data_IF_043993546507
#
_entry.id   IF_043993546507
#
_cell.length_a   1.000
_cell.length_b   1.000
_cell.length_c   1.000
_cell.angle_alpha   90.00
_cell.angle_beta   90.00
_cell.angle_gamma   90.00
#
_symmetry.space_group_name_H-M   'P 1'
#
loop_
_entity.id
_entity.type
_entity.pdbx_description
1 polymer ?
#
# COMPACT_ATOMS: atom_id res chain seq x y z
N UNK A 1 23.41 -0.54 74.41
CA UNK A 1 24.03 -2.13 73.90
C UNK A 1 23.09 -2.68 73.05
N UNK A 2 23.55 -3.74 72.60
CA UNK A 2 22.77 -4.61 71.38
C UNK A 2 22.11 -4.88 70.37
N UNK A 3 23.03 -4.46 69.36
CA UNK A 3 22.51 -4.76 67.82
C UNK A 3 21.42 -6.40 67.64
N UNK A 4 20.82 -6.77 67.07
CA UNK A 4 20.27 -7.71 66.32
C UNK A 4 19.29 -7.35 65.62
N UNK A 5 19.35 -7.16 64.11
CA UNK A 5 19.75 -8.03 63.09
C UNK A 5 18.53 -9.10 63.20
N UNK A 6 17.43 -9.33 62.86
CA UNK A 6 16.60 -9.59 61.53
C UNK A 6 15.49 -9.78 61.36
N UNK A 7 15.09 -8.80 60.21
CA UNK A 7 14.58 -8.98 58.47
C UNK A 7 13.39 -9.68 58.54
N UNK A 8 11.86 -9.06 58.10
CA UNK A 8 10.98 -9.74 57.66
C UNK A 8 10.51 -8.62 56.59
N UNK A 9 10.33 -8.49 55.23
CA UNK A 9 9.83 -8.17 54.19
C UNK A 9 8.55 -7.20 54.41
N UNK A 10 9.16 -6.08 53.44
CA UNK A 10 7.78 -5.08 52.76
C UNK A 10 8.32 -3.51 52.47
N UNK A 11 8.93 -3.34 51.28
CA UNK A 11 9.37 -2.53 50.86
C UNK A 11 10.17 -2.15 49.68
N UNK A 12 10.45 -3.05 49.46
CA UNK A 12 11.60 -3.14 48.07
C UNK A 12 11.01 -3.75 46.83
N UNK A 13 9.58 -2.99 46.50
CA UNK A 13 9.06 -3.35 45.71
C UNK A 13 8.79 -2.07 44.58
N UNK A 14 8.73 -0.89 45.32
CA UNK A 14 8.09 -0.30 44.81
C UNK A 14 8.92 1.07 43.63
N UNK A 15 10.00 0.87 43.82
CA UNK A 15 10.90 1.88 42.71
C UNK A 15 11.74 1.01 41.54
N UNK A 16 10.79 0.43 40.94
CA UNK A 16 11.59 -0.35 39.70
C UNK A 16 10.39 -0.39 38.51
N UNK A 17 9.35 0.46 38.65
CA UNK A 17 7.92 0.54 37.71
C UNK A 17 8.09 1.72 36.76
N UNK A 18 8.99 2.60 37.49
CA UNK A 18 8.82 3.59 37.01
C UNK A 18 9.59 4.44 35.57
N UNK A 19 10.58 3.86 35.02
CA UNK A 19 11.43 3.67 34.31
C UNK A 19 11.37 2.76 33.03
N UNK A 20 10.58 2.11 33.00
CA UNK A 20 10.08 0.77 31.47
C UNK A 20 9.12 1.54 30.42
N UNK A 21 9.01 2.91 30.56
CA UNK A 21 7.92 3.44 29.80
C UNK A 21 8.00 3.99 28.99
N UNK A 22 9.60 4.42 27.98
CA UNK A 22 10.22 5.07 27.08
C UNK A 22 10.39 4.03 26.01
N UNK A 23 10.61 2.99 26.09
CA UNK A 23 10.60 2.50 24.54
C UNK A 23 9.53 1.56 23.98
N UNK A 24 7.88 1.53 24.64
CA UNK A 24 7.21 1.25 23.45
C UNK A 24 6.51 2.29 22.86
N UNK A 25 7.41 2.79 22.22
CA UNK A 25 7.48 3.37 20.50
C UNK A 25 7.43 2.01 19.91
N UNK A 26 6.71 1.21 19.43
CA UNK A 26 6.67 -0.07 18.79
C UNK A 26 7.17 0.73 17.23
N UNK A 27 8.56 0.74 16.66
CA UNK A 27 8.53 1.19 15.93
C UNK A 27 7.28 0.82 14.44
N UNK A 28 7.03 1.64 14.05
CA UNK A 28 6.26 1.52 13.33
C UNK A 28 6.28 0.52 11.90
N UNK A 29 5.59 -0.61 11.70
CA UNK A 29 6.31 -1.64 10.68
C UNK A 29 7.00 -0.78 9.26
N UNK A 30 8.22 -0.95 8.88
CA UNK A 30 8.36 0.13 7.90
C UNK A 30 7.62 -0.08 6.69
N UNK A 31 7.01 1.24 6.31
CA UNK A 31 6.49 1.48 5.01
C UNK A 31 6.85 0.87 4.23
N UNK A 32 6.14 0.19 3.39
CA UNK A 32 6.51 -0.65 1.64
C UNK A 32 7.24 1.00 1.23
N UNK A 33 8.57 0.47 0.52
CA UNK A 33 8.78 1.53 -0.38
C UNK A 33 8.40 1.24 -2.01
N UNK A 34 7.20 2.24 -2.13
CA UNK A 34 6.54 2.27 -3.44
C UNK A 34 7.03 2.77 -4.29
N UNK A 35 6.71 2.35 -5.53
CA UNK A 35 7.60 2.95 -6.92
C UNK A 35 6.49 4.31 -6.89
N UNK A 36 7.51 5.45 -6.94
CA UNK A 36 6.78 6.52 -7.40
C UNK A 36 6.78 7.49 -9.14
N UNK A 37 6.67 8.38 -9.19
CA UNK A 37 6.95 9.19 -10.05
C UNK A 37 8.13 9.17 -10.57
N UNK A 38 9.20 9.53 -9.14
CA UNK A 38 11.09 9.76 -8.95
C UNK A 38 11.29 9.09 -9.90
N UNK A 39 11.27 7.81 -9.72
CA UNK A 39 11.73 7.07 -10.30
C UNK A 39 10.91 5.97 -11.54
N UNK A 40 9.90 6.27 -11.44
CA UNK A 40 9.29 5.76 -12.65
C UNK A 40 9.89 6.59 -13.85
N UNK A 41 9.80 7.98 -13.44
CA UNK A 41 10.27 8.49 -14.97
C UNK A 41 11.59 8.23 -15.61
N UNK A 42 12.26 8.18 -14.37
CA UNK A 42 14.08 7.27 -14.76
C UNK A 42 14.00 5.67 -15.55
N UNK A 43 13.05 5.11 -15.39
CA UNK A 43 12.96 4.09 -15.79
C UNK A 43 13.04 4.06 -17.06
N UNK A 44 13.70 2.74 -17.87
CA UNK A 44 13.59 2.23 -18.79
C UNK A 44 12.43 2.02 -19.44
N UNK A 45 11.91 2.07 -20.88
CA UNK A 45 10.87 2.06 -21.36
C UNK A 45 10.81 0.19 -21.18
N UNK A 46 11.38 -0.72 -21.15
CA UNK A 46 11.70 -2.30 -20.73
C UNK A 46 10.99 -2.54 -19.36
N UNK A 47 11.47 -1.67 -18.60
CA UNK A 47 11.32 -1.32 -17.14
C UNK A 47 9.99 -1.31 -16.32
N UNK A 48 9.21 0.17 -17.41
CA UNK A 48 8.03 0.40 -17.11
C UNK A 48 7.13 -0.71 -17.81
N UNK A 49 7.11 -1.16 -18.64
CA UNK A 49 6.50 -2.34 -19.65
C UNK A 49 6.45 -3.22 -18.71
N UNK A 50 7.43 -4.15 -18.12
CA UNK A 50 7.91 -5.36 -16.65
C UNK A 50 6.74 -5.03 -15.74
N UNK A 51 6.50 -3.89 -15.47
CA UNK A 51 6.06 -3.65 -14.28
C UNK A 51 4.33 -3.79 -14.55
N UNK A 52 3.97 -2.83 -15.58
CA UNK A 52 2.96 -3.22 -15.80
C UNK A 52 2.17 -4.51 -16.47
N UNK A 53 3.48 -5.55 -16.35
CA UNK A 53 3.42 -6.73 -16.57
C UNK A 53 3.05 -7.30 -15.50
N UNK A 54 3.88 -7.15 -14.72
CA UNK A 54 3.61 -7.33 -13.35
C UNK A 54 2.01 -7.48 -12.70
N UNK A 55 1.65 -6.39 -12.84
CA UNK A 55 0.14 -6.18 -12.11
C UNK A 55 -0.46 -6.71 -12.88
N UNK A 56 -0.61 -6.72 -14.35
CA UNK A 56 -1.29 -7.99 -15.19
C UNK A 56 -1.47 -9.63 -14.80
N UNK A 57 -0.12 -10.10 -13.87
CA UNK A 57 0.03 -11.12 -13.69
C UNK A 57 -0.78 -11.55 -12.42
N UNK A 58 -0.50 -10.22 -11.13
CA UNK A 58 -1.45 -9.82 -10.16
C UNK A 58 -2.86 -10.42 -10.28
N UNK A 59 -3.36 -9.70 -11.06
CA UNK A 59 -4.50 -9.68 -11.61
C UNK A 59 -4.93 -11.04 -11.62
N UNK A 60 -4.61 -11.08 -12.94
CA UNK A 60 -5.01 -12.67 -13.28
C UNK A 60 -4.60 -13.85 -12.08
N UNK A 61 -3.51 -13.91 -11.55
CA UNK A 61 -3.47 -14.79 -10.35
C UNK A 61 -4.79 -14.46 -9.23
N UNK A 62 -5.22 -13.54 -9.03
CA UNK A 62 -6.17 -13.37 -8.19
C UNK A 62 -7.47 -13.89 -9.00
N UNK A 63 -7.80 -13.57 -9.76
CA UNK A 63 -9.05 -13.76 -10.80
C UNK A 63 -9.29 -15.95 -10.99
N UNK A 64 -8.08 -15.91 -10.93
CA UNK A 64 -8.07 -17.30 -10.87
C UNK A 64 -7.63 -18.73 -9.54
N UNK A 65 -7.31 -18.01 -8.98
CA UNK A 65 -6.78 -18.10 -7.49
C UNK A 65 -7.50 -17.99 -6.19
N UNK A 66 -7.86 -16.47 -6.11
CA UNK A 66 -8.60 -15.57 -4.68
C UNK A 66 -9.92 -16.51 -4.54
N UNK A 67 -10.51 -17.01 -5.83
CA UNK A 67 -11.64 -17.36 -5.16
C UNK A 67 -12.97 -16.20 -5.24
N UNK A 68 -14.43 -16.78 -4.73
CA UNK A 68 -15.14 -14.94 -4.48
C UNK A 68 -14.93 -15.11 -3.08
N UNK A 69 -14.29 -13.59 -3.13
CA UNK A 69 -14.05 -12.78 -1.91
C UNK A 69 -14.98 -12.86 -0.61
N UNK A 70 -14.84 -13.06 0.73
CA UNK A 70 -15.60 -12.95 1.88
C UNK A 70 -16.78 -12.04 1.60
N UNK A 71 -18.18 -11.96 1.82
CA UNK A 71 -18.73 -11.37 2.06
C UNK A 71 -18.34 -10.25 3.01
N UNK A 72 -18.46 -8.69 1.99
CA UNK A 72 -18.13 -7.33 2.86
C UNK A 72 -16.36 -6.88 2.78
N UNK A 73 -15.27 -7.68 2.08
CA UNK A 73 -14.03 -7.52 1.84
C UNK A 73 -14.17 -6.77 0.25
N UNK A 74 -13.33 -5.38 1.02
CA UNK A 74 -12.93 -4.85 0.42
C UNK A 74 -11.43 -4.86 -0.36
N UNK A 75 -11.45 -5.51 -1.79
CA UNK A 75 -10.83 -5.73 -2.94
C UNK A 75 -10.72 -4.27 -4.02
N UNK A 76 -9.74 -4.35 -4.29
CA UNK A 76 -9.74 -2.83 -5.62
C UNK A 76 -9.15 -4.07 -7.07
N UNK A 77 -9.07 -4.95 -6.75
CA UNK A 77 -8.68 -6.00 -7.79
C UNK A 77 -9.58 -6.17 -9.09
N UNK A 78 -11.34 -6.39 -8.75
CA UNK A 78 -12.32 -6.00 -9.79
C UNK A 78 -12.18 -4.86 -10.26
N UNK A 79 -11.94 -4.19 -10.05
CA UNK A 79 -11.45 -2.75 -10.84
C UNK A 79 -10.75 -2.89 -11.68
N UNK A 80 -9.37 -3.21 -11.15
CA UNK A 80 -7.73 -3.47 -12.02
C UNK A 80 -8.44 -4.53 -13.44
N UNK A 81 -9.59 -5.66 -12.76
CA UNK A 81 -9.80 -6.39 -13.73
C UNK A 81 -10.45 -5.79 -14.72
N UNK A 82 -11.88 -5.02 -14.61
CA UNK A 82 -12.55 -4.25 -15.73
C UNK A 82 -11.99 -3.48 -16.88
N UNK A 83 -10.53 -1.92 -15.50
CA UNK A 83 -10.37 -1.42 -16.14
C UNK A 83 -8.97 -1.51 -17.23
N UNK A 84 -8.26 -2.50 -17.07
CA UNK A 84 -7.31 -3.19 -17.62
C UNK A 84 -7.56 -3.93 -18.93
N UNK A 85 -8.60 -4.60 -18.49
CA UNK A 85 -9.36 -5.88 -19.95
C UNK A 85 -8.77 -5.34 -21.15
N UNK A 86 -8.23 -5.84 -22.19
CA UNK A 86 -7.95 -5.76 -23.35
C UNK A 86 -7.31 -4.70 -23.74
N UNK A 87 -6.74 -3.57 -22.77
CA UNK A 87 -5.79 -2.76 -22.82
C UNK A 87 -4.22 -3.18 -23.25
N UNK A 88 -3.70 -2.58 -24.60
CA UNK A 88 -2.21 -2.94 -24.68
C UNK A 88 -1.53 -2.51 -23.76
N UNK A 89 -0.03 -2.84 -23.14
CA UNK A 89 0.36 -2.40 -22.06
C UNK A 89 1.24 -1.16 -22.41
N UNK A 90 1.84 -0.86 -23.58
CA UNK A 90 2.20 -0.04 -24.11
C UNK A 90 1.33 1.13 -23.63
N UNK A 91 -0.53 1.28 -24.27
CA UNK A 91 -1.00 2.05 -23.86
C UNK A 91 -0.91 3.04 -22.46
N UNK A 92 -1.27 1.79 -21.78
CA UNK A 92 -1.09 1.75 -20.19
C UNK A 92 0.20 2.89 -19.52
N UNK A 93 1.17 2.19 -19.85
CA UNK A 93 2.69 2.96 -19.78
C UNK A 93 2.64 4.39 -20.32
N UNK A 94 2.17 4.66 -21.43
CA UNK A 94 1.69 6.29 -21.93
C UNK A 94 0.88 6.76 -20.90
N UNK A 95 -0.11 6.49 -21.15
CA UNK A 95 -1.52 7.12 -19.84
C UNK A 95 -0.58 7.46 -18.38
N UNK A 96 0.22 6.49 -17.77
CA UNK A 96 1.17 6.89 -16.75
C UNK A 96 1.77 8.01 -17.07
N UNK A 97 2.86 7.63 -17.74
CA UNK A 97 4.09 8.57 -18.20
C UNK A 97 3.21 10.22 -18.62
N UNK A 98 2.47 10.48 -19.01
CA UNK A 98 1.27 11.50 -19.37
C UNK A 98 0.88 11.83 -18.35
N UNK A 99 0.38 11.30 -17.13
CA UNK A 99 -0.27 11.76 -15.86
C UNK A 99 0.97 12.27 -14.89
N UNK A 100 2.44 12.07 -15.17
CA UNK A 100 2.99 12.74 -14.26
C UNK A 100 3.89 14.13 -14.62
N UNK A 101 3.44 13.69 -16.24
CA UNK A 101 4.09 15.11 -17.04
C UNK A 101 3.02 15.57 -17.09
N UNK A 102 1.43 15.60 -16.97
CA UNK A 102 0.60 16.73 -16.55
C UNK A 102 0.53 17.38 -15.01
N UNK A 103 1.47 16.68 -14.45
CA UNK A 103 1.27 16.51 -12.46
C UNK A 103 2.37 16.59 -12.26
N UNK A 104 3.49 17.81 -12.55
CA UNK A 104 4.43 17.41 -12.06
C UNK A 104 4.72 18.12 -10.18
N UNK A 105 3.95 18.77 -9.45
CA UNK A 105 3.49 18.34 -8.26
C UNK A 105 3.24 16.80 -7.28
N UNK A 106 3.04 16.24 -8.51
CA UNK A 106 2.37 14.37 -7.46
C UNK A 106 3.60 13.68 -7.91
N UNK A 107 4.55 13.91 -8.44
CA UNK A 107 5.93 12.98 -9.05
C UNK A 107 6.27 12.09 -7.39
N UNK A 108 5.71 12.44 -6.21
CA UNK A 108 6.09 11.74 -5.73
C UNK A 108 4.32 10.80 -4.91
N UNK A 109 3.61 10.48 -5.85
CA UNK A 109 2.19 9.71 -6.01
C UNK A 109 3.06 8.13 -6.24
N UNK A 110 2.27 7.29 -5.97
CA UNK A 110 2.79 5.96 -6.07
C UNK A 110 2.18 5.77 -7.74
N UNK A 111 2.99 4.83 -8.67
CA UNK A 111 2.66 4.45 -9.63
C UNK A 111 1.41 3.55 -9.68
N UNK A 112 1.38 2.62 -8.93
CA UNK A 112 0.07 2.19 -8.65
C UNK A 112 -2.01 2.59 -9.18
N UNK A 113 -1.10 3.64 -7.67
CA UNK A 113 -2.17 4.85 -7.48
C UNK A 113 -2.57 5.69 -8.85
N UNK A 114 -1.34 5.69 -9.44
CA UNK A 114 -1.58 6.88 -10.37
C UNK A 114 -2.38 6.04 -12.13
N UNK A 115 -1.88 4.65 -11.81
CA UNK A 115 -2.36 3.85 -12.88
C UNK A 115 -3.64 3.46 -12.92
N UNK A 116 -4.00 3.43 -11.30
CA UNK A 116 -5.55 3.29 -10.86
C UNK A 116 -6.10 4.58 -11.62
N UNK A 117 -6.05 5.86 -10.94
CA UNK A 117 -6.48 7.32 -11.18
C UNK A 117 -6.80 7.76 -12.85
N UNK A 118 -5.35 7.37 -13.88
CA UNK A 118 -4.88 7.65 -15.30
C UNK A 118 -5.69 6.81 -16.04
N UNK A 119 -5.70 5.15 -15.76
CA UNK A 119 -6.54 3.95 -16.50
C UNK A 119 -7.57 3.34 -16.07
N UNK A 120 -7.33 3.04 -15.13
CA UNK A 120 -8.71 2.32 -14.25
C UNK A 120 -10.16 2.96 -14.43
N UNK A 121 -10.21 3.80 -13.63
CA UNK A 121 -11.20 4.69 -12.41
C UNK A 121 -11.62 5.54 -14.79
N UNK A 122 -11.12 5.93 -15.21
CA UNK A 122 -11.60 6.79 -16.45
C UNK A 122 -12.31 5.25 -17.26
N UNK A 123 -12.02 4.12 -17.08
CA UNK A 123 -12.47 3.03 -18.19
C UNK A 123 -13.54 2.73 -17.55
N UNK A 124 -13.51 2.63 -16.45
CA UNK A 124 -15.11 2.56 -15.55
C UNK A 124 -16.44 3.31 -15.22
N UNK A 125 -16.33 4.64 -16.27
CA UNK A 125 -17.10 5.46 -16.55
C UNK A 125 -17.62 6.01 -14.82
N UNK A 126 -18.80 6.51 -15.09
CA UNK A 126 -19.04 6.92 -13.60
C UNK A 126 -19.71 6.14 -12.73
N UNK A 127 -20.18 4.73 -12.99
CA UNK A 127 -20.60 3.91 -12.38
C UNK A 127 -19.02 3.57 -11.40
N UNK A 128 -18.00 3.50 -11.94
CA UNK A 128 -16.57 3.05 -10.78
C UNK A 128 -16.10 4.07 -9.92
N UNK A 129 -16.77 5.27 -10.12
CA UNK A 129 -16.37 6.22 -8.92
C UNK A 129 -17.76 6.09 -7.92
N UNK A 130 -17.96 5.63 -7.45
CA UNK A 130 -19.37 5.81 -5.97
C UNK A 130 -20.09 4.40 -6.17
N UNK A 131 -19.38 3.16 -5.77
CA UNK A 131 -20.61 2.00 -5.18
C UNK A 131 -21.08 2.61 -3.70
N UNK A 132 -21.99 3.66 -3.73
CA UNK A 132 -23.69 3.69 -2.94
C UNK A 132 -24.35 4.53 -3.59
N UNK A 133 -25.73 3.58 -4.11
CA UNK A 133 -26.43 4.11 -4.50
C UNK A 133 -27.42 2.85 -5.73
N UNK A 134 -27.85 1.89 -5.10
CA UNK A 134 -29.01 1.17 -5.50
C UNK A 134 -29.44 0.18 -4.18
#
# INVERSE_FOLDING_TARGET
MKRSLVLAMGGALLLLVGVARWHLVEPGEPSAQLLTGELWQRMSPDAKVAFVWGIGNLVEFERVQAGTPPAGSKSFIPFLTRGLKGRPINEVVQQVDAYYQAHPDQVRRPVLDVLFRAVVLPALGPEGKGGKGR
#
